data_IF_792603279306
#
_entry.id   IF_792603279306
#
_cell.length_a   1.000
_cell.length_b   1.000
_cell.length_c   1.000
_cell.angle_alpha   90.00
_cell.angle_beta   90.00
_cell.angle_gamma   90.00
#
_symmetry.space_group_name_H-M   'P 1'
#
loop_
_entity.id
_entity.type
_entity.pdbx_description
1 polymer ?
#
# COMPACT_ATOMS: atom_id res chain seq x y z
N UNK A 1 1.34 -17.71 -3.20
CA UNK A 1 1.01 -19.04 -2.60
C UNK A 1 1.91 -19.27 -1.36
N UNK A 2 2.97 -19.64 -1.68
CA UNK A 2 4.01 -20.11 -0.21
C UNK A 2 3.74 -18.94 0.73
N UNK A 3 4.27 -17.52 0.26
CA UNK A 3 4.20 -16.04 1.16
C UNK A 3 2.94 -15.85 1.60
N UNK A 4 1.56 -16.33 1.36
CA UNK A 4 0.25 -16.09 2.40
C UNK A 4 0.38 -17.27 2.99
N UNK A 5 0.71 -18.83 2.95
CA UNK A 5 0.96 -19.40 3.96
C UNK A 5 2.04 -19.16 4.95
N UNK A 6 3.10 -18.63 4.75
CA UNK A 6 4.14 -18.28 5.37
C UNK A 6 3.31 -17.36 6.28
N UNK A 7 3.08 -16.06 5.99
CA UNK A 7 2.28 -15.02 7.14
C UNK A 7 1.26 -15.27 7.54
N UNK A 8 0.33 -16.83 6.91
CA UNK A 8 -1.14 -17.63 7.62
C UNK A 8 -1.64 -18.54 8.91
N UNK A 9 -0.40 -19.17 8.20
CA UNK A 9 -0.40 -20.92 8.88
C UNK A 9 0.78 -20.86 9.47
N UNK A 10 1.74 -20.22 8.90
CA UNK A 10 2.96 -20.85 9.80
C UNK A 10 3.27 -19.94 11.26
N UNK A 11 2.70 -18.93 11.19
CA UNK A 11 2.76 -18.44 12.28
C UNK A 11 2.11 -18.68 13.54
N UNK A 12 1.09 -20.07 12.98
CA UNK A 12 0.38 -19.96 14.36
C UNK A 12 1.31 -21.77 14.91
N UNK A 13 2.53 -21.99 14.33
CA UNK A 13 3.75 -23.08 14.91
C UNK A 13 4.75 -22.03 15.06
N UNK A 14 5.00 -21.83 16.69
CA UNK A 14 6.05 -20.82 17.27
C UNK A 14 7.39 -21.35 16.95
N UNK A 15 7.58 -23.21 16.50
CA UNK A 15 9.03 -23.46 16.08
C UNK A 15 9.63 -23.80 14.78
N UNK A 16 8.34 -23.59 13.89
CA UNK A 16 9.06 -22.61 12.69
C UNK A 16 8.81 -21.46 12.38
N UNK A 17 8.51 -20.71 12.69
CA UNK A 17 8.53 -18.90 13.11
C UNK A 17 9.53 -18.27 12.00
N UNK A 18 10.81 -19.06 12.55
CA UNK A 18 12.34 -18.69 11.78
C UNK A 18 12.03 -19.10 10.70
N UNK A 19 11.89 -20.26 10.14
CA UNK A 19 12.37 -20.95 9.17
C UNK A 19 10.98 -20.10 7.99
N UNK A 20 9.63 -19.86 8.38
CA UNK A 20 8.53 -19.45 7.71
C UNK A 20 8.92 -18.06 7.04
N UNK A 21 9.99 -17.12 8.36
CA UNK A 21 10.35 -15.59 7.87
C UNK A 21 11.65 -15.86 6.73
N UNK A 22 12.19 -16.83 6.89
CA UNK A 22 13.42 -17.02 5.37
C UNK A 22 12.82 -17.23 4.40
N UNK A 23 11.44 -18.19 4.61
CA UNK A 23 11.17 -18.87 3.05
C UNK A 23 10.00 -17.67 2.64
N UNK A 24 9.47 -16.75 3.28
CA UNK A 24 8.68 -15.70 3.11
C UNK A 24 9.55 -14.79 2.48
N UNK A 25 11.10 -14.12 2.76
CA UNK A 25 12.06 -13.17 2.03
C UNK A 25 12.48 -13.77 0.75
N UNK A 26 13.04 -15.27 1.02
CA UNK A 26 13.56 -15.83 -0.56
C UNK A 26 11.87 -15.73 -1.58
N UNK A 27 10.46 -15.76 -1.31
CA UNK A 27 9.64 -16.21 -1.99
C UNK A 27 9.58 -14.79 -2.86
N UNK A 28 9.49 -13.60 -1.61
CA UNK A 28 9.74 -11.99 -2.26
C UNK A 28 10.79 -11.60 -3.36
N UNK A 29 12.09 -12.00 -2.99
CA UNK A 29 13.45 -11.99 -3.63
C UNK A 29 12.63 -13.08 -5.31
N UNK A 30 12.49 -14.01 -5.39
CA UNK A 30 12.01 -15.08 -5.92
C UNK A 30 11.01 -14.46 -7.13
N UNK A 31 9.56 -13.77 -6.25
CA UNK A 31 8.73 -12.98 -6.56
C UNK A 31 9.23 -11.88 -7.87
N UNK A 32 10.21 -11.28 -7.19
CA UNK A 32 11.17 -9.85 -8.03
C UNK A 32 12.06 -10.53 -9.28
N UNK A 33 12.61 -11.33 -8.78
CA UNK A 33 13.76 -11.67 -10.18
C UNK A 33 12.73 -12.92 -10.87
N UNK A 34 11.67 -13.23 -10.66
CA UNK A 34 10.77 -13.89 -11.87
C UNK A 34 10.11 -12.79 -12.58
N UNK A 35 9.91 -11.57 -12.16
CA UNK A 35 9.02 -10.54 -12.69
C UNK A 35 10.25 -9.53 -13.62
N UNK A 36 11.21 -9.61 -13.48
CA UNK A 36 12.57 -9.35 -14.37
C UNK A 36 12.98 -10.19 -15.69
N UNK A 37 12.25 -11.22 -15.59
CA UNK A 37 12.31 -12.81 -16.50
C UNK A 37 11.40 -12.59 -17.30
N UNK A 38 10.35 -11.74 -17.07
CA UNK A 38 8.89 -11.98 -17.91
C UNK A 38 9.24 -11.63 -19.45
N UNK A 39 9.31 -11.90 -20.37
CA UNK A 39 9.80 -11.29 -21.52
C UNK A 39 9.08 -10.11 -22.01
N UNK A 40 9.31 -9.34 -22.26
CA UNK A 40 9.02 -7.95 -22.47
C UNK A 40 8.11 -8.25 -23.54
N UNK A 41 6.46 -8.21 -23.25
CA UNK A 41 5.49 -7.90 -24.30
C UNK A 41 5.45 -7.16 -26.02
N UNK A 42 6.43 -7.68 -26.73
CA UNK A 42 6.48 -6.71 -28.06
C UNK A 42 4.92 -6.14 -28.11
N UNK A 43 4.65 -4.84 -27.95
CA UNK A 43 3.75 -4.40 -27.40
C UNK A 43 3.09 -4.57 -29.17
N UNK A 44 2.34 -5.62 -29.91
CA UNK A 44 1.25 -5.78 -31.03
C UNK A 44 0.27 -4.78 -30.25
N UNK A 45 0.79 -3.75 -31.70
CA UNK A 45 -0.46 -2.58 -31.47
C UNK A 45 -1.73 -3.24 -32.04
N UNK A 46 -1.98 -4.17 -31.31
CA UNK A 46 -3.48 -3.80 -32.41
C UNK A 46 -5.01 -3.48 -32.59
N UNK A 47 -4.20 -2.61 -33.47
CA UNK A 47 -5.46 -1.75 -34.34
C UNK A 47 -6.68 -2.80 -34.57
N UNK A 48 -6.90 -3.89 -33.91
CA UNK A 48 -8.58 -4.62 -34.28
C UNK A 48 -9.51 -4.11 -33.23
N UNK A 49 -10.33 -3.52 -34.63
CA UNK A 49 -11.80 -3.38 -34.26
C UNK A 49 -11.98 -3.88 -33.08
N UNK A 50 -12.75 -4.03 -31.59
CA UNK A 50 -12.91 -4.77 -30.59
C UNK A 50 -14.18 -5.19 -31.11
N UNK A 51 -14.47 -6.46 -31.44
CA UNK A 51 -15.78 -7.21 -31.04
C UNK A 51 -16.49 -6.99 -29.50
N UNK A 52 -17.29 -6.29 -29.46
CA UNK A 52 -17.83 -5.63 -27.91
C UNK A 52 -18.67 -6.39 -26.96
N UNK A 53 -19.19 -7.41 -27.26
CA UNK A 53 -20.50 -7.90 -27.10
C UNK A 53 -20.49 -8.92 -25.87
N UNK A 54 -19.36 -10.23 -25.92
CA UNK A 54 -19.65 -11.16 -24.60
C UNK A 54 -18.74 -10.54 -23.51
N UNK A 55 -17.52 -10.02 -23.64
CA UNK A 55 -16.35 -10.11 -22.38
C UNK A 55 -16.97 -9.16 -21.49
N UNK A 56 -17.83 -8.13 -21.71
CA UNK A 56 -18.43 -6.65 -20.82
C UNK A 56 -18.94 -7.82 -19.81
N UNK A 57 -19.61 -8.81 -20.43
CA UNK A 57 -20.88 -9.30 -19.34
C UNK A 57 -20.80 -9.76 -18.02
N UNK A 58 -19.70 -10.75 -18.04
CA UNK A 58 -19.31 -11.73 -17.36
C UNK A 58 -18.24 -10.78 -16.42
N UNK A 59 -17.39 -9.91 -17.03
CA UNK A 59 -16.61 -9.04 -16.37
C UNK A 59 -17.61 -7.98 -15.25
N UNK A 60 -18.58 -7.70 -15.47
CA UNK A 60 -19.64 -7.00 -14.91
C UNK A 60 -20.15 -7.64 -13.95
N UNK A 61 -20.63 -8.72 -13.78
CA UNK A 61 -20.91 -9.55 -12.80
C UNK A 61 -20.02 -9.94 -11.76
N UNK A 62 -18.97 -10.22 -12.31
CA UNK A 62 -17.85 -10.16 -11.26
C UNK A 62 -17.98 -8.81 -10.42
N UNK A 63 -17.45 -8.08 -11.18
CA UNK A 63 -17.00 -6.58 -10.49
C UNK A 63 -18.35 -6.49 -9.22
N UNK A 64 -19.57 -6.52 -9.77
CA UNK A 64 -20.89 -6.44 -8.84
C UNK A 64 -20.74 -7.63 -7.90
N UNK A 65 -20.50 -9.07 -8.47
CA UNK A 65 -20.40 -9.75 -6.81
C UNK A 65 -19.43 -9.61 -6.23
N UNK A 66 -18.31 -9.42 -6.47
CA UNK A 66 -17.06 -8.99 -5.64
C UNK A 66 -17.56 -7.80 -4.85
N UNK A 67 -17.86 -6.84 -5.36
CA UNK A 67 -18.23 -5.52 -4.84
C UNK A 67 -19.39 -5.99 -3.37
N UNK A 68 -20.20 -6.50 -4.31
CA UNK A 68 -21.34 -7.50 -2.92
C UNK A 68 -20.53 -8.05 -1.76
N UNK A 69 -19.47 -8.71 -2.13
CA UNK A 69 -18.63 -9.81 -1.36
C UNK A 69 -18.09 -8.61 0.19
N UNK A 70 -17.57 -7.87 -0.97
CA UNK A 70 -16.94 -6.64 -0.18
C UNK A 70 -17.54 -5.87 0.08
N UNK A 71 -18.80 -5.73 0.60
CA UNK A 71 -19.54 -4.71 1.02
C UNK A 71 -20.10 -5.55 2.16
N UNK A 72 -20.62 -6.42 2.22
CA UNK A 72 -21.09 -7.73 3.04
C UNK A 72 -20.46 -7.58 4.47
N UNK A 73 -18.66 -7.79 4.04
CA UNK A 73 -17.40 -7.96 5.00
C UNK A 73 -17.34 -6.91 5.30
N UNK A 74 -16.78 -5.90 4.85
CA UNK A 74 -16.61 -4.46 5.30
C UNK A 74 -18.35 -4.22 6.42
N UNK A 75 -19.31 -3.79 5.95
CA UNK A 75 -20.39 -4.20 6.57
C UNK A 75 -20.06 -4.85 8.25
N UNK A 76 -19.65 -5.89 8.07
CA UNK A 76 -19.39 -6.87 9.38
C UNK A 76 -18.50 -6.20 10.19
N UNK A 77 -17.37 -5.79 9.57
CA UNK A 77 -16.21 -5.60 10.37
C UNK A 77 -16.75 -3.93 11.05
N UNK A 78 -17.52 -3.21 10.46
CA UNK A 78 -18.13 -1.57 10.76
C UNK A 78 -18.90 -2.25 12.40
N UNK A 79 -19.86 -2.88 11.93
CA UNK A 79 -20.59 -3.04 12.72
C UNK A 79 -20.21 -4.29 14.24
N UNK A 80 -19.27 -5.06 13.81
CA UNK A 80 -18.40 -5.68 15.06
C UNK A 80 -17.65 -5.16 16.08
N UNK A 81 -16.83 -4.08 15.16
CA UNK A 81 -15.66 -3.67 15.81
C UNK A 81 -15.92 -1.79 15.60
N UNK A 82 -16.65 -1.55 16.67
CA UNK A 82 -16.38 -0.23 16.67
C UNK A 82 -14.89 0.57 16.55
N UNK A 83 -13.99 1.77 15.45
CA UNK A 83 -13.12 2.21 15.47
C UNK A 83 -12.96 2.68 16.98
N UNK A 84 -11.82 2.78 17.39
CA UNK A 84 -10.91 2.86 18.95
C UNK A 84 -9.90 3.14 18.72
N UNK A 85 -9.23 4.46 19.29
CA UNK A 85 -7.41 4.54 19.05
C UNK A 85 -7.27 3.98 20.19
N UNK A 86 -7.89 3.41 20.95
CA UNK A 86 -7.02 2.22 21.97
C UNK A 86 -6.39 0.74 21.25
N UNK A 87 -7.23 0.44 20.29
CA UNK A 87 -7.31 -0.77 19.94
C UNK A 87 -6.13 -0.40 18.36
N UNK A 88 -5.96 0.68 17.22
CA UNK A 88 -5.33 1.25 16.27
C UNK A 88 -5.30 2.85 16.35
N UNK A 89 -4.27 3.54 16.18
CA UNK A 89 -4.62 5.30 15.88
C UNK A 89 -4.17 5.66 14.35
N UNK A 90 -3.96 4.77 13.88
CA UNK A 90 -3.90 5.04 12.35
C UNK A 90 -5.28 5.65 11.69
N UNK A 91 -5.75 4.60 11.67
CA UNK A 91 -7.33 6.04 10.95
C UNK A 91 -8.01 6.66 12.14
N UNK A 92 -7.96 6.75 13.54
CA UNK A 92 -8.38 7.78 14.19
C UNK A 92 -7.34 9.19 13.64
N UNK A 93 -6.06 8.88 13.75
CA UNK A 93 -5.23 9.75 13.15
C UNK A 93 -5.32 10.71 11.54
N UNK A 94 -5.70 9.55 11.14
CA UNK A 94 -6.50 10.25 9.47
C UNK A 94 -7.49 10.56 9.66
N UNK A 95 -8.55 10.33 10.50
CA UNK A 95 -9.88 11.14 10.73
C UNK A 95 -9.35 12.25 11.32
N UNK A 96 -8.99 12.94 12.41
CA UNK A 96 -8.39 14.86 12.82
C UNK A 96 -7.56 15.01 11.84
N UNK A 97 -6.83 14.59 11.22
CA UNK A 97 -5.97 15.28 9.71
C UNK A 97 -6.82 15.42 9.03
N UNK A 98 -7.95 14.71 8.58
CA UNK A 98 -9.04 15.29 7.39
C UNK A 98 -9.96 16.08 7.75
N UNK A 99 -10.13 16.07 9.21
CA UNK A 99 -11.11 16.97 10.25
C UNK A 99 -10.55 18.60 10.16
N UNK A 100 -9.71 18.40 10.34
CA UNK A 100 -8.44 19.84 10.83
C UNK A 100 -8.42 20.20 9.48
N UNK A 101 -8.15 19.86 8.13
CA UNK A 101 -8.01 20.06 6.46
C UNK A 101 -9.51 21.06 6.15
N UNK A 102 -10.35 20.15 6.46
CA UNK A 102 -11.60 20.17 6.01
C UNK A 102 -12.56 21.68 7.10
N UNK A 103 -12.24 21.86 7.55
CA UNK A 103 -12.00 23.20 8.80
C UNK A 103 -11.31 24.39 8.29
N UNK A 104 -10.46 24.33 7.56
CA UNK A 104 -9.45 25.16 7.17
C UNK A 104 -8.01 25.29 8.46
N UNK A 105 -8.01 24.82 9.28
CA UNK A 105 -6.71 24.40 9.60
C UNK A 105 -5.39 24.02 9.27
N UNK A 106 -4.88 23.96 8.08
CA UNK A 106 -4.07 23.65 7.67
C UNK A 106 -2.51 23.64 8.07
N UNK A 107 -2.15 24.06 8.93
CA UNK A 107 -0.87 24.61 9.73
C UNK A 107 -1.22 23.62 10.92
N UNK A 108 -2.81 23.36 11.61
CA UNK A 108 -2.68 22.37 12.35
C UNK A 108 -2.39 20.70 12.18
N UNK A 109 -3.02 20.31 10.83
CA UNK A 109 -3.20 18.99 10.51
C UNK A 109 -2.06 18.29 10.69
N UNK A 110 -0.45 18.53 10.82
CA UNK A 110 0.40 17.85 11.23
C UNK A 110 1.08 18.16 12.86
N UNK A 111 -0.03 18.82 13.80
CA UNK A 111 -0.15 19.29 15.18
C UNK A 111 -0.03 18.36 15.78
N UNK A 112 0.42 18.01 16.93
CA UNK A 112 0.27 16.53 17.71
C UNK A 112 -1.41 16.41 18.51
N UNK A 113 -1.86 15.22 18.28
CA UNK A 113 -3.63 14.80 18.46
C UNK A 113 -3.34 14.25 19.75
N UNK A 114 -4.18 15.65 21.01
CA UNK A 114 -3.82 15.69 22.05
C UNK A 114 -4.87 14.09 22.77
N UNK A 115 -5.35 13.89 22.45
CA UNK A 115 -7.07 13.18 22.34
C UNK A 115 -6.26 11.71 22.07
N UNK A 116 -5.31 11.71 21.36
CA UNK A 116 -4.82 9.85 21.06
C UNK A 116 -3.42 10.04 21.70
N UNK A 117 -3.28 8.65 22.33
CA UNK A 117 -2.28 8.28 23.23
C UNK A 117 -1.02 9.74 23.97
N UNK A 118 -2.06 10.23 24.51
CA UNK A 118 -1.60 11.45 25.29
C UNK A 118 -0.78 12.71 24.30
N UNK A 119 -1.10 12.54 22.80
CA UNK A 119 0.17 13.74 21.69
C UNK A 119 0.86 13.48 20.95
N UNK A 120 0.16 12.32 20.25
CA UNK A 120 0.95 11.60 18.97
C UNK A 120 0.89 12.39 18.06
N UNK A 121 2.15 12.72 17.15
CA UNK A 121 2.25 13.18 16.65
C UNK A 121 2.02 12.49 15.04
N UNK A 122 1.33 13.29 14.31
CA UNK A 122 0.94 13.00 12.89
C UNK A 122 2.07 12.26 11.57
N UNK A 123 2.15 11.01 10.94
CA UNK A 123 3.21 11.28 10.47
C UNK A 123 2.78 10.73 9.12
N UNK A 124 1.81 10.63 8.96
CA UNK A 124 1.32 10.09 7.48
C UNK A 124 1.39 11.72 6.36
N UNK A 125 2.14 10.97 4.94
CA UNK A 125 1.79 11.98 4.05
C UNK A 125 0.28 12.33 3.67
N UNK A 126 0.12 13.21 2.38
CA UNK A 126 -1.11 13.38 2.24
C UNK A 126 -1.46 12.78 1.68
N UNK A 127 -1.31 11.66 0.67
CA UNK A 127 -1.85 10.79 -0.31
C UNK A 127 -2.17 9.60 0.90
N UNK A 128 -1.78 9.60 1.70
CA UNK A 128 -2.35 8.44 2.91
C UNK A 128 -3.40 8.67 3.49
N UNK A 129 -3.52 10.05 3.55
CA UNK A 129 -4.82 10.29 4.53
C UNK A 129 -5.56 11.06 3.76
N UNK A 130 -5.53 11.93 2.57
CA UNK A 130 -6.59 12.68 2.25
C UNK A 130 -7.65 12.06 1.39
N UNK A 131 -7.75 10.58 0.95
CA UNK A 131 -8.56 9.91 0.53
C UNK A 131 -9.83 9.83 1.54
N UNK A 132 -9.63 9.97 3.06
CA UNK A 132 -10.55 9.62 4.01
C UNK A 132 -11.53 11.45 4.44
N UNK A 133 -11.15 12.44 3.99
CA UNK A 133 -11.74 13.57 3.30
C UNK A 133 -13.00 13.03 3.02
N UNK A 134 -13.33 12.15 1.98
CA UNK A 134 -14.12 11.56 1.92
C UNK A 134 -15.21 11.28 3.08
N UNK A 135 -14.89 10.45 3.59
CA UNK A 135 -15.45 10.03 4.82
C UNK A 135 -15.85 10.67 6.06
N UNK A 136 -15.04 11.95 6.01
CA UNK A 136 -15.00 12.85 7.72
C UNK A 136 -16.38 14.05 6.42
N UNK A 137 -15.92 14.40 5.38
CA UNK A 137 -17.06 15.28 5.00
C UNK A 137 -18.41 14.88 4.65
N UNK A 138 -18.69 12.94 4.33
CA UNK A 138 -20.14 12.83 4.17
C UNK A 138 -20.56 11.99 5.40
N UNK A 139 -19.49 12.34 6.70
CA UNK A 139 -19.70 11.27 7.82
C UNK A 139 -20.17 9.72 8.00
N UNK A 140 -19.10 9.24 7.26
CA UNK A 140 -19.29 7.38 7.23
C UNK A 140 -17.86 6.86 7.93
N UNK A 141 -18.06 5.49 7.74
CA UNK A 141 -16.96 4.74 8.50
C UNK A 141 -15.91 4.79 7.52
N UNK A 142 -14.63 5.70 7.84
CA UNK A 142 -13.33 5.49 7.12
C UNK A 142 -13.01 4.16 6.61
N UNK A 143 -13.42 2.92 7.30
CA UNK A 143 -12.97 1.83 6.64
C UNK A 143 -13.44 1.14 4.71
N UNK A 144 -14.62 2.18 4.90
CA UNK A 144 -15.46 2.20 3.90
C UNK A 144 -14.33 2.77 2.53
N UNK A 145 -13.32 3.90 2.68
CA UNK A 145 -12.42 4.26 2.01
C UNK A 145 -11.24 2.84 1.72
N UNK A 146 -11.15 2.71 2.79
CA UNK A 146 -10.08 1.51 2.36
C UNK A 146 -10.37 0.17 1.48
N UNK A 147 -11.29 -0.15 1.80
CA UNK A 147 -12.29 -1.26 1.14
C UNK A 147 -12.55 -0.69 -0.53
N UNK A 148 -12.84 0.62 -0.92
CA UNK A 148 -13.03 1.00 -1.90
C UNK A 148 -12.02 0.95 -2.42
N UNK A 149 -10.74 1.42 -2.29
CA UNK A 149 -9.31 1.28 -2.75
C UNK A 149 -8.89 -0.22 -3.19
N UNK A 150 -9.15 -1.01 -1.90
CA UNK A 150 -9.20 -2.53 -2.94
C UNK A 150 -9.79 -2.49 -3.66
N UNK A 151 -11.05 -2.69 -3.93
CA UNK A 151 -11.94 -2.75 -4.71
C UNK A 151 -11.83 -2.34 -5.88
N UNK A 152 -11.12 -1.27 -5.77
CA UNK A 152 -10.88 -0.18 -7.55
C UNK A 152 -9.53 -1.02 -7.72
N UNK A 153 -8.73 -1.25 -6.92
CA UNK A 153 -7.28 -2.22 -7.63
C UNK A 153 -7.64 -3.41 -8.40
N UNK A 154 -8.72 -4.54 -7.59
CA UNK A 154 -9.11 -5.59 -7.65
C UNK A 154 -9.83 -5.60 -9.48
N UNK A 155 -10.84 -4.52 -9.58
CA UNK A 155 -11.48 -4.11 -10.76
C UNK A 155 -10.62 -3.69 -11.72
N UNK A 156 -9.42 -2.88 -11.53
CA UNK A 156 -8.70 -2.50 -12.50
C UNK A 156 -8.26 -4.38 -13.38
N UNK A 157 -8.02 -4.55 -12.42
CA UNK A 157 -7.08 -6.11 -12.47
C UNK A 157 -8.31 -6.72 -13.69
N UNK A 158 -9.27 -6.99 -13.21
CA UNK A 158 -10.64 -7.81 -13.77
C UNK A 158 -10.81 -7.20 -15.25
N UNK A 159 -10.90 -5.81 -15.16
CA UNK A 159 -10.88 -4.73 -16.49
C UNK A 159 -10.05 -5.10 -17.43
N UNK A 160 -8.82 -4.56 -17.05
CA UNK A 160 -7.82 -4.93 -18.08
C UNK A 160 -7.03 -6.15 -18.15
N UNK A 161 -7.38 -7.29 -17.72
CA UNK A 161 -7.30 -8.65 -17.53
C UNK A 161 -8.09 -9.52 -18.75
N UNK A 162 -7.41 -9.27 -20.08
CA UNK A 162 -8.29 -10.07 -21.14
C UNK A 162 -8.02 -11.30 -21.24
N UNK A 163 -7.49 -11.94 -20.43
CA UNK A 163 -7.42 -13.78 -20.30
C UNK A 163 -8.69 -14.61 -20.89
N UNK A 164 -8.54 -15.01 -21.97
CA UNK A 164 -9.87 -15.97 -21.77
C UNK A 164 -10.14 -16.62 -20.39
N UNK A 165 -11.17 -16.86 -20.28
CA UNK A 165 -11.64 -17.85 -18.58
C UNK A 165 -11.52 -18.97 -19.33
N UNK A 166 -11.77 -19.63 -20.17
CA UNK A 166 -11.86 -20.79 -21.47
C UNK A 166 -10.12 -21.13 -21.07
N UNK A 167 -9.08 -20.75 -21.10
CA UNK A 167 -8.25 -20.94 -20.43
C UNK A 167 -7.70 -21.13 -18.82
N UNK A 168 -7.51 -22.80 -18.64
CA UNK A 168 -7.02 -23.19 -16.97
C UNK A 168 -6.34 -22.35 -16.47
N UNK A 169 -4.62 -21.57 -17.23
CA UNK A 169 -4.48 -20.72 -16.66
C UNK A 169 -4.89 -19.20 -15.88
N UNK A 170 -5.62 -18.65 -16.89
CA UNK A 170 -6.81 -17.43 -16.47
C UNK A 170 -7.65 -17.85 -15.17
N UNK A 171 -8.61 -18.86 -15.61
CA UNK A 171 -9.65 -19.17 -14.12
C UNK A 171 -8.38 -19.77 -12.96
N UNK A 172 -7.15 -20.18 -12.80
CA UNK A 172 -6.65 -20.87 -11.92
C UNK A 172 -6.27 -19.37 -11.15
N UNK A 173 -5.58 -18.28 -11.60
CA UNK A 173 -5.13 -16.88 -11.42
C UNK A 173 -5.85 -16.05 -10.64
N UNK A 174 -7.07 -16.12 -11.64
CA UNK A 174 -8.33 -15.47 -10.78
C UNK A 174 -9.39 -16.23 -9.54
N UNK A 175 -8.90 -17.85 -9.41
CA UNK A 175 -9.18 -18.24 -8.22
C UNK A 175 -8.59 -18.28 -7.29
N UNK A 176 -6.81 -17.57 -7.35
CA UNK A 176 -6.06 -17.14 -6.48
C UNK A 176 -6.11 -15.84 -6.08
N UNK A 177 -6.53 -14.99 -7.10
CA UNK A 177 -6.79 -13.93 -6.55
C UNK A 177 -8.03 -13.32 -5.60
N UNK A 178 -9.17 -14.37 -5.47
CA UNK A 178 -10.18 -14.65 -5.41
C UNK A 178 -10.20 -14.65 -3.98
N UNK A 179 -9.65 -15.60 -3.54
CA UNK A 179 -9.33 -16.31 -2.29
C UNK A 179 -8.21 -14.85 -1.74
N UNK A 180 -7.12 -14.74 -2.18
CA UNK A 180 -6.29 -13.47 -1.95
C UNK A 180 -7.29 -12.45 -1.21
N UNK A 181 -7.97 -12.38 -2.22
CA UNK A 181 -9.06 -10.92 -1.39
C UNK A 181 -10.30 -11.05 -0.35
N UNK A 182 -10.88 -12.93 -1.04
CA UNK A 182 -10.98 -13.17 0.90
C UNK A 182 -10.85 -13.24 1.68
N UNK A 183 -9.28 -13.70 1.92
CA UNK A 183 -8.50 -13.66 2.99
C UNK A 183 -7.92 -12.41 3.38
N UNK A 184 -7.75 -11.54 2.68
CA UNK A 184 -7.70 -9.84 3.35
C UNK A 184 -9.25 -9.83 4.09
N UNK A 185 -9.95 -9.92 3.69
CA UNK A 185 -11.46 -9.66 4.41
C UNK A 185 -11.75 -10.35 5.52
N UNK A 186 -11.30 -12.12 5.68
CA UNK A 186 -11.91 -13.08 6.43
C UNK A 186 -10.63 -13.31 7.69
N UNK A 187 -9.67 -12.83 7.55
CA UNK A 187 -8.62 -12.91 8.69
C UNK A 187 -8.37 -11.77 9.49
N UNK A 188 -8.54 -12.51 10.69
CA UNK A 188 -8.45 -11.63 12.10
C UNK A 188 -7.42 -11.26 12.61
N UNK A 189 -6.40 -11.93 11.87
CA UNK A 189 -4.78 -11.41 12.44
C UNK A 189 -4.14 -10.58 11.76
N UNK A 190 -4.27 -10.15 10.30
CA UNK A 190 -3.49 -8.83 9.99
C UNK A 190 -4.37 -7.89 10.50
N UNK A 191 -5.70 -7.45 10.11
CA UNK A 191 -6.04 -6.66 10.71
C UNK A 191 -6.49 -5.19 9.07
N UNK A 192 -6.30 -5.70 8.19
CA UNK A 192 -5.50 -4.80 6.88
C UNK A 192 -7.40 -3.83 6.40
N UNK A 193 -8.44 -4.64 6.79
CA UNK A 193 -9.70 -3.71 6.77
C UNK A 193 -10.16 -3.10 7.67
N UNK A 194 -9.70 -3.78 8.66
CA UNK A 194 -10.27 -3.05 10.31
C UNK A 194 -9.94 -2.32 11.00
N UNK A 195 -8.28 -2.43 11.27
CA UNK A 195 -7.75 -0.88 11.11
C UNK A 195 -6.32 -0.44 10.90
N UNK A 196 -6.74 -0.60 9.17
CA UNK A 196 -5.48 0.03 8.52
C UNK A 196 -5.63 0.51 7.06
N UNK A 197 -4.98 1.33 6.91
CA UNK A 197 -5.27 2.26 5.74
C UNK A 197 -4.47 1.59 4.35
N UNK A 198 -4.05 0.56 4.65
CA UNK A 198 -3.52 -0.17 3.47
C UNK A 198 -4.12 -0.40 2.40
N UNK A 199 -5.38 -0.51 2.16
CA UNK A 199 -6.71 -0.53 0.66
C UNK A 199 -5.91 0.72 0.09
N UNK A 200 -5.38 1.81 0.58
CA UNK A 200 -5.00 3.19 -0.27
C UNK A 200 -3.57 3.09 -1.09
N UNK A 201 -2.43 2.17 0.03
CA UNK A 201 -1.48 1.91 -0.65
C UNK A 201 -1.16 0.81 -1.95
N UNK A 202 -2.11 0.07 -1.73
CA UNK A 202 -2.54 -1.35 -2.78
C UNK A 202 -3.04 -0.32 -3.93
N UNK A 203 -4.03 0.32 -3.74
CA UNK A 203 -4.33 1.31 -4.87
C UNK A 203 -3.43 2.02 -5.41
N UNK A 204 -2.89 2.87 -4.97
CA UNK A 204 -1.72 3.77 -5.66
C UNK A 204 -0.72 3.10 -6.53
N UNK A 205 -0.17 1.74 -5.75
CA UNK A 205 0.58 0.96 -6.46
C UNK A 205 0.14 0.29 -7.37
N UNK A 206 -1.58 -0.47 -7.79
CA UNK A 206 -2.10 -1.13 -8.72
C UNK A 206 -2.42 0.36 -9.96
N UNK A 207 -2.49 1.41 -9.53
CA UNK A 207 -2.70 2.61 -10.35
C UNK A 207 -0.87 3.21 -11.32
N UNK A 208 0.08 2.97 -10.42
CA UNK A 208 1.37 2.63 -11.29
C UNK A 208 1.27 2.06 -11.68
N UNK A 209 1.08 0.66 -12.03
CA UNK A 209 1.33 -0.26 -13.06
C UNK A 209 0.53 -0.24 -13.71
N UNK A 210 -0.90 0.06 -13.62
CA UNK A 210 -1.67 0.73 -14.65
C UNK A 210 -1.11 1.95 -15.60
N UNK A 211 -0.48 2.62 -15.15
CA UNK A 211 0.13 3.55 -15.80
C UNK A 211 1.96 3.30 -16.34
N UNK A 212 2.07 2.62 -16.13
CA UNK A 212 3.26 1.66 -16.45
C UNK A 212 3.20 0.93 -18.07
N UNK A 213 2.25 0.74 -17.47
CA UNK A 213 1.31 -0.54 -19.19
C UNK A 213 0.53 0.65 -19.90
N UNK A 214 0.34 1.57 -19.69
CA UNK A 214 -0.56 2.42 -20.60
C UNK A 214 0.51 3.71 -21.28
N UNK A 215 1.69 3.05 -20.55
CA UNK A 215 2.77 4.17 -21.53
C UNK A 215 2.91 5.66 -21.05
N UNK A 216 1.49 6.34 -20.60
CA UNK A 216 1.33 7.39 -20.22
C UNK A 216 2.27 8.12 -18.98
N UNK A 217 3.04 8.75 -19.75
CA UNK A 217 4.37 9.59 -18.78
C UNK A 217 3.78 10.28 -17.37
N UNK A 218 2.38 11.16 -17.77
CA UNK A 218 2.17 12.33 -16.88
C UNK A 218 1.15 10.97 -16.11
N UNK A 219 0.85 9.83 -16.25
CA UNK A 219 -0.18 9.38 -15.30
C UNK A 219 0.92 8.20 -14.46
N UNK A 220 2.14 8.00 -15.18
CA UNK A 220 3.30 7.68 -14.08
C UNK A 220 3.83 8.60 -13.18
N UNK A 221 3.89 9.81 -13.75
CA UNK A 221 4.43 10.31 -12.26
C UNK A 221 3.41 11.06 -11.28
N UNK A 222 2.24 11.26 -11.85
CA UNK A 222 1.38 11.11 -11.27
C UNK A 222 1.19 10.15 -9.52
N UNK A 223 1.20 8.73 -10.37
CA UNK A 223 1.15 7.45 -9.50
C UNK A 223 2.32 7.68 -8.55
N UNK A 224 3.72 8.17 -9.01
CA UNK A 224 4.70 7.65 -8.59
C UNK A 224 4.58 8.84 -7.69
N UNK A 225 4.17 10.06 -7.43
CA UNK A 225 4.14 10.57 -6.60
C UNK A 225 3.38 10.24 -5.18
N UNK A 226 1.84 9.65 -5.66
CA UNK A 226 0.66 9.26 -4.47
C UNK A 226 1.63 8.03 -4.45
N UNK A 227 2.10 6.97 -4.79
CA UNK A 227 3.09 6.04 -3.93
C UNK A 227 4.05 6.23 -2.65
N UNK A 228 4.85 7.51 -3.12
CA UNK A 228 5.95 8.38 -2.25
C UNK A 228 4.99 8.76 -0.97
N UNK A 229 4.51 9.62 -1.34
CA UNK A 229 3.10 10.32 -0.74
C UNK A 229 2.83 9.16 0.38
N UNK A 230 2.27 7.98 0.06
CA UNK A 230 1.76 7.01 0.67
C UNK A 230 2.15 6.37 1.35
N UNK A 231 3.37 6.04 1.02
CA UNK A 231 5.05 5.09 1.71
C UNK A 231 5.99 5.59 1.19
N UNK A 232 7.06 5.38 2.67
CA UNK A 232 8.00 5.79 2.41
C UNK A 232 9.00 4.87 1.62
N UNK A 233 8.52 3.43 1.62
CA UNK A 233 9.19 2.60 0.78
C UNK A 233 9.49 2.85 -0.97
N UNK A 234 9.45 3.49 -1.78
CA UNK A 234 9.45 4.21 -2.89
C UNK A 234 10.54 5.23 -2.70
N UNK A 235 10.97 5.70 -1.61
CA UNK A 235 12.02 6.87 -1.63
C UNK A 235 13.09 6.53 -1.98
N UNK A 236 13.50 5.23 -1.09
CA UNK A 236 14.61 4.22 -1.52
C UNK A 236 14.74 4.05 -3.54
N UNK A 237 13.96 3.99 -3.75
CA UNK A 237 13.86 3.61 -5.50
C UNK A 237 14.31 4.57 -5.98
N UNK A 238 13.45 5.95 -5.41
CA UNK A 238 13.76 7.12 -6.63
C UNK A 238 15.54 7.49 -7.33
N UNK A 239 15.88 7.57 -6.04
CA UNK A 239 17.35 7.36 -6.81
C UNK A 239 17.85 6.57 -7.84
N UNK A 240 18.06 5.32 -7.41
CA UNK A 240 17.88 4.55 -8.63
C UNK A 240 17.25 4.80 -10.01
N UNK A 241 15.86 4.94 -9.81
CA UNK A 241 15.42 5.50 -11.07
C UNK A 241 15.65 6.49 -11.63
N UNK A 242 16.42 7.62 -11.27
CA UNK A 242 16.37 8.75 -11.38
C UNK A 242 18.01 8.61 -12.38
N UNK A 243 18.90 7.95 -11.76
CA UNK A 243 19.98 7.52 -11.85
C UNK A 243 20.02 6.39 -13.14
N UNK A 244 19.15 5.89 -13.34
CA UNK A 244 18.56 5.23 -14.78
C UNK A 244 18.25 5.88 -16.01
N UNK A 245 16.93 6.99 -15.40
CA UNK A 245 16.56 7.84 -16.86
C UNK A 245 17.33 8.76 -17.10
N UNK A 246 18.17 9.07 -15.99
CA UNK A 246 18.96 10.60 -16.62
C UNK A 246 20.53 10.16 -17.50
N UNK A 247 21.53 8.79 -16.67
CA UNK A 247 22.58 8.27 -17.33
C UNK A 247 22.34 7.67 -18.53
N UNK A 248 21.19 6.71 -18.71
CA UNK A 248 21.00 5.87 -19.28
C UNK A 248 20.45 6.00 -20.83
N UNK A 249 18.69 6.34 -20.41
CA UNK A 249 17.75 6.18 -21.42
C UNK A 249 17.75 7.91 -22.09
N UNK A 250 18.47 8.92 -21.18
CA UNK A 250 18.24 9.69 -22.25
C UNK A 250 17.03 10.33 -23.00
N UNK A 251 15.91 9.97 -22.25
CA UNK A 251 14.46 10.69 -23.43
C UNK A 251 14.22 11.67 -22.63
N UNK A 252 13.79 12.69 -23.71
CA UNK A 252 12.64 13.95 -22.95
C UNK A 252 11.63 13.91 -22.40
N UNK A 253 11.04 12.56 -22.67
CA UNK A 253 9.47 12.20 -22.30
C UNK A 253 9.93 11.67 -20.55
N UNK A 254 11.25 11.19 -20.33
CA UNK A 254 11.49 11.05 -18.79
C UNK A 254 11.39 11.97 -18.02
N UNK A 255 11.87 13.26 -18.98
CA UNK A 255 11.51 14.76 -18.00
C UNK A 255 10.00 14.86 -17.64
N UNK A 256 9.27 14.53 -18.23
CA UNK A 256 7.68 14.86 -17.75
C UNK A 256 7.32 14.22 -17.49
N UNK A 257 7.64 12.69 -16.86
CA UNK A 257 7.65 11.62 -15.80
C UNK A 257 7.98 12.84 -14.37
N UNK A 258 9.02 13.05 -14.71
CA UNK A 258 9.63 13.82 -13.37
C UNK A 258 8.85 15.07 -12.71
N UNK A 259 8.57 15.86 -14.13
CA UNK A 259 8.15 17.17 -14.05
C UNK A 259 6.59 16.97 -12.59
N UNK A 260 5.99 16.23 -13.49
CA UNK A 260 4.42 15.73 -13.36
C UNK A 260 4.00 15.44 -11.97
N UNK A 261 5.92 14.17 -11.68
CA UNK A 261 5.76 13.66 -10.19
C UNK A 261 5.75 14.99 -8.89
N UNK A 262 7.06 15.99 -9.72
CA UNK A 262 7.37 16.69 -8.88
C UNK A 262 5.84 17.93 -8.33
N UNK A 263 5.47 18.38 -9.77
CA UNK A 263 4.33 19.04 -9.57
C UNK A 263 2.95 17.83 -8.51
N UNK A 264 3.18 17.14 -8.68
CA UNK A 264 1.77 16.65 -7.61
C UNK A 264 2.69 16.65 -6.52
N UNK A 265 3.69 16.44 -6.52
CA UNK A 265 4.07 16.41 -4.80
C UNK A 265 3.99 18.34 -4.14
N UNK A 266 4.39 18.96 -5.20
CA UNK A 266 4.52 20.39 -4.69
C UNK A 266 2.37 20.89 -4.27
N UNK A 267 1.81 20.54 -5.31
CA UNK A 267 0.57 20.45 -5.35
C UNK A 267 -0.23 19.92 -3.98
N UNK A 268 0.07 18.31 -3.58
CA UNK A 268 -0.24 17.87 -2.64
C UNK A 268 0.23 18.02 -1.58
N UNK A 269 1.10 18.77 -1.15
CA UNK A 269 2.31 18.61 0.12
C UNK A 269 2.52 20.11 0.04
N UNK A 270 3.18 20.34 -0.67
CA UNK A 270 4.30 21.74 -0.28
C UNK A 270 3.21 23.03 -0.24
N UNK A 271 2.39 23.11 -1.15
CA UNK A 271 1.43 24.27 -0.87
C UNK A 271 0.38 24.28 0.12
N UNK A 272 -0.27 23.18 0.53
CA UNK A 272 -1.08 23.04 1.66
C UNK A 272 -0.23 23.22 2.55
N UNK A 273 1.01 22.53 3.32
CA UNK A 273 1.09 22.22 4.42
C UNK A 273 2.81 22.62 4.67
N UNK A 274 3.43 23.68 3.34
CA UNK A 274 4.89 23.52 3.37
C UNK A 274 6.11 22.57 3.71
N UNK A 275 6.94 22.71 4.10
CA UNK A 275 8.19 21.83 4.65
C UNK A 275 7.99 20.70 5.88
N UNK A 276 7.27 21.03 6.40
CA UNK A 276 7.31 21.18 7.64
C UNK A 276 6.63 18.68 7.83
N UNK A 277 5.79 19.10 7.07
CA UNK A 277 5.85 17.21 7.43
C UNK A 277 7.26 16.54 6.50
N UNK A 278 7.61 16.61 5.71
CA UNK A 278 8.87 16.99 5.16
C UNK A 278 9.83 16.55 6.38
N UNK A 279 10.08 17.41 7.22
CA UNK A 279 10.68 17.61 8.38
C UNK A 279 10.56 16.48 9.34
N UNK A 280 9.29 16.41 10.05
CA UNK A 280 8.67 15.43 10.70
C UNK A 280 9.01 14.10 10.33
N UNK A 281 9.22 13.48 9.02
CA UNK A 281 8.86 12.62 8.06
C UNK A 281 10.81 11.80 8.09
N UNK A 282 11.71 13.30 7.94
CA UNK A 282 12.92 12.89 8.17
C UNK A 282 13.38 12.69 9.90
N UNK A 283 12.89 13.20 10.74
CA UNK A 283 13.35 12.55 12.12
C UNK A 283 12.41 11.27 12.46
N UNK A 284 11.18 10.63 11.62
CA UNK A 284 10.99 9.84 11.95
C UNK A 284 12.00 7.87 12.38
N UNK A 285 12.89 7.99 11.24
CA UNK A 285 13.65 6.73 11.78
C UNK A 285 14.54 6.82 13.18
N UNK A 286 14.89 7.74 13.64
CA UNK A 286 15.71 7.86 14.74
C UNK A 286 14.56 7.61 15.96
N UNK A 287 13.25 8.44 15.86
CA UNK A 287 12.38 8.16 17.07
C UNK A 287 11.63 6.69 17.42
N UNK A 288 11.70 6.15 15.65
CA UNK A 288 11.39 4.44 15.68
C UNK A 288 12.37 3.27 16.02
N UNK A 289 13.50 3.91 15.70
CA UNK A 289 14.30 2.91 16.13
C UNK A 289 14.56 2.90 18.22
N UNK A 290 14.51 4.22 18.61
CA UNK A 290 14.02 4.11 19.92
C UNK A 290 13.17 3.49 20.37
N UNK A 291 11.78 3.59 19.76
CA UNK A 291 10.64 2.75 20.53
C UNK A 291 10.64 1.65 20.19
N UNK A 292 11.21 1.37 18.94
CA UNK A 292 11.15 -0.54 18.78
C UNK A 292 12.32 -0.84 19.37
N UNK A 293 13.26 -0.70 19.85
CA UNK A 293 14.04 -1.26 20.89
C UNK A 293 13.50 -1.29 22.29
N UNK A 294 12.64 -0.09 22.87
CA UNK A 294 12.00 0.05 24.04
C UNK A 294 10.51 -1.55 23.82
N UNK A 295 9.64 -1.25 23.06
CA UNK A 295 8.75 -2.32 22.83
C UNK A 295 9.57 -4.08 22.75
N UNK A 296 10.57 -3.92 22.08
CA UNK A 296 11.52 -5.23 22.38
C UNK A 296 11.82 -5.48 23.51
N UNK A 297 12.22 -5.32 24.35
CA UNK A 297 12.39 -5.17 25.82
C UNK A 297 10.91 -5.03 26.77
N UNK A 298 10.28 -4.97 26.40
CA UNK A 298 8.63 -4.35 26.74
C UNK A 298 7.54 -5.82 26.47
N UNK A 299 7.46 -6.31 25.13
CA UNK A 299 7.03 -6.93 24.74
C UNK A 299 7.83 -7.72 23.10
N UNK A 300 8.38 -8.51 23.48
CA UNK A 300 9.45 -9.25 22.90
C UNK A 300 8.65 -10.30 21.13
N UNK A 301 7.31 -10.43 22.24
CA UNK A 301 6.37 -11.28 21.19
C UNK A 301 6.14 -10.37 19.38
N UNK A 302 6.14 -9.57 19.98
CA UNK A 302 5.75 -8.67 18.44
C UNK A 302 6.80 -8.59 17.68
N UNK A 303 8.44 -8.85 18.03
CA UNK A 303 8.72 -8.84 16.90
C UNK A 303 10.06 -10.49 16.80
N UNK A 304 9.46 -11.56 17.66
CA UNK A 304 9.64 -13.04 17.96
C UNK A 304 8.53 -13.46 16.86
N UNK A 305 7.49 -13.17 17.21
CA UNK A 305 6.06 -13.97 16.53
C UNK A 305 6.03 -13.20 15.03
N UNK A 306 6.69 -12.07 14.55
CA UNK A 306 5.84 -11.62 13.32
C UNK A 306 6.59 -11.94 12.09
N UNK A 307 6.18 -12.03 10.92
CA UNK A 307 7.23 -12.46 9.70
C UNK A 307 8.22 -11.00 9.55
N UNK A 308 9.05 -10.34 10.22
CA UNK A 308 9.88 -9.51 9.92
C UNK A 308 11.38 -10.56 10.40
N UNK A 309 12.08 -10.09 9.93
CA UNK A 309 13.33 -10.73 9.66
C UNK A 309 14.18 -9.54 11.04
N UNK A 310 13.31 -8.90 12.21
CA UNK A 310 13.83 -8.41 12.99
C UNK A 310 14.65 -9.24 14.51
N UNK A 311 13.50 -10.41 14.16
CA UNK A 311 13.76 -11.86 15.01
C UNK A 311 15.46 -12.14 15.29
N UNK A 312 15.60 -11.89 13.93
CA UNK A 312 17.57 -12.48 13.94
C UNK A 312 18.84 -11.48 14.74
N UNK A 313 18.37 -10.34 14.37
CA UNK A 313 19.29 -9.15 15.03
C UNK A 313 18.94 -8.49 16.59
N UNK A 314 17.63 -8.75 17.19
CA UNK A 314 17.75 -8.90 18.67
C UNK A 314 17.71 -7.52 18.56
N UNK A 315 17.19 -7.02 20.07
CA UNK A 315 16.97 -5.39 20.28
C UNK A 315 18.28 -4.53 20.86
N UNK A 316 19.74 -5.22 20.30
CA UNK A 316 21.04 -4.26 20.70
C UNK A 316 21.28 -4.02 18.68
N UNK A 317 20.61 -4.58 18.01
CA UNK A 317 20.75 -4.46 16.75
C UNK A 317 19.66 -4.00 15.87
N UNK A 318 18.97 -3.30 16.29
CA UNK A 318 17.87 -3.06 15.49
C UNK A 318 18.12 -1.87 14.52
N UNK A 319 19.00 -0.98 15.16
CA UNK A 319 20.06 0.30 14.44
C UNK A 319 20.50 -0.64 12.89
N UNK A 320 21.49 -1.31 13.30
CA UNK A 320 22.22 -2.80 11.95
C UNK A 320 20.83 -2.72 10.91
N UNK A 321 19.44 -3.87 11.60
CA UNK A 321 18.32 -3.88 10.99
C UNK A 321 18.18 -2.57 10.28
N UNK A 322 17.77 -1.41 10.93
CA UNK A 322 17.44 -0.52 10.09
C UNK A 322 18.12 0.14 8.83
N UNK A 323 19.43 0.54 9.09
CA UNK A 323 20.66 0.58 8.05
C UNK A 323 20.31 -0.49 6.63
N UNK A 324 20.11 -1.98 7.27
CA UNK A 324 20.05 -2.58 6.28
C UNK A 324 19.17 -2.19 5.33
N UNK A 325 17.51 -2.20 6.13
CA UNK A 325 16.47 -1.59 5.41
C UNK A 325 16.78 -0.67 4.38
N UNK A 326 17.32 0.17 5.01
CA UNK A 326 17.53 1.45 4.07
C UNK A 326 17.88 1.17 3.22
N UNK A 327 19.08 0.94 2.94
CA UNK A 327 20.17 0.29 2.37
C UNK A 327 19.79 -0.74 1.26
N UNK A 328 18.91 -2.30 1.28
CA UNK A 328 18.22 -2.80 0.39
C UNK A 328 16.77 -2.15 -0.21
N UNK A 329 16.85 -0.94 0.03
CA UNK A 329 15.34 -0.17 -0.82
C UNK A 329 15.91 0.68 -1.39
N UNK A 330 17.34 0.44 -1.88
CA UNK A 330 18.12 1.31 -3.07
C UNK A 330 18.11 0.26 -4.04
#
# INVERSE_FOLDING_TARGET
MLETLCVTYALKFNAIIPLATVLYTLSGVAISFFILRIPDKKNRTASGVYEFRAVWSYQLMMLLFGGLVMFLFTKQWVNQSPLSYTDADMIPIMQVMSQRFLEGDWLMVYQPVQEIWNGIQPIYLPAMWMPFLLSVKFGFDPRWITSLAVFLSFSIFILYWKAHWQKISGAVLLLVAGILCLWLYTDTTHNFIRLSEEGIVVFYYSLLVLALLSENFLLVGIAAALCILSRYAIAGWLPAMLVYLFLIRKQKRDSIRFLSAFITIVVLLILPFGLEPIRIALEQPQQYIKHAVRIWREAPEYFTQSMGLAKFFGPEQIEVQHRMLILFSF
#
